data_IF_383025055778
#
_entry.id   IF_383025055778
#
_cell.length_a   1.000
_cell.length_b   1.000
_cell.length_c   1.000
_cell.angle_alpha   90.00
_cell.angle_beta   90.00
_cell.angle_gamma   90.00
#
_symmetry.space_group_name_H-M   'P 1'
#
loop_
_entity.id
_entity.type
_entity.pdbx_description
1 polymer ?
#
# COMPACT_ATOMS: atom_id res chain seq x y z
N UNK A 1 14.37 -29.23 5.61
CA UNK A 1 13.18 -28.31 5.66
C UNK A 1 13.99 -27.40 5.89
N UNK A 2 14.16 -26.32 5.07
CA UNK A 2 13.70 -25.22 5.53
C UNK A 2 13.60 -23.73 4.35
N UNK A 3 12.44 -23.46 4.89
CA UNK A 3 11.27 -23.18 4.44
C UNK A 3 11.62 -21.56 3.20
N UNK A 4 11.49 -21.67 2.07
CA UNK A 4 10.92 -20.78 1.22
C UNK A 4 11.75 -19.32 1.52
N UNK A 5 12.75 -19.54 0.21
CA UNK A 5 12.98 -17.81 -0.46
C UNK A 5 12.33 -17.92 -1.30
N UNK A 6 10.63 -17.38 -1.08
CA UNK A 6 10.01 -16.80 -1.92
C UNK A 6 10.26 -15.30 -2.28
N UNK A 7 11.04 -15.68 -3.24
CA UNK A 7 10.73 -14.32 -4.26
C UNK A 7 9.99 -14.19 -4.58
N UNK A 8 9.59 -12.93 -4.27
CA UNK A 8 8.36 -11.98 -4.70
C UNK A 8 7.85 -11.68 -6.20
N UNK A 9 7.64 -12.94 -6.65
CA UNK A 9 6.68 -13.38 -7.56
C UNK A 9 5.42 -12.52 -8.15
N UNK A 10 5.85 -11.54 -8.75
CA UNK A 10 4.30 -10.37 -9.03
C UNK A 10 3.12 -11.82 -9.13
N UNK A 11 2.22 -11.42 -7.68
CA UNK A 11 1.54 -11.62 -7.37
C UNK A 11 -0.07 -10.59 -8.22
N UNK A 12 -1.10 -11.71 -8.75
CA UNK A 12 -2.14 -11.45 -9.25
C UNK A 12 -2.83 -11.18 -7.75
N UNK A 13 -2.91 -9.44 -7.86
CA UNK A 13 -3.70 -8.89 -6.70
C UNK A 13 -5.25 -9.27 -7.55
N UNK A 14 -6.13 -9.95 -6.52
CA UNK A 14 -7.25 -9.82 -6.89
C UNK A 14 -8.02 -9.02 -6.18
N UNK A 15 -9.53 -8.94 -6.39
CA UNK A 15 -10.34 -8.01 -5.41
C UNK A 15 -10.75 -9.15 -4.51
N UNK A 16 -10.79 -9.01 -3.16
CA UNK A 16 -11.47 -9.49 -1.83
C UNK A 16 -12.76 -9.60 -2.12
N UNK A 17 -13.81 -10.69 -1.78
CA UNK A 17 -14.74 -10.70 -2.31
C UNK A 17 -15.78 -10.37 -0.91
N UNK A 18 -14.55 -10.49 0.42
CA UNK A 18 -15.10 -10.26 1.28
C UNK A 18 -15.17 -8.38 1.86
N UNK A 19 -14.94 -7.60 0.89
CA UNK A 19 -15.04 -6.21 0.58
C UNK A 19 -16.22 -5.69 0.09
N UNK A 20 -16.79 -4.33 0.73
CA UNK A 20 -17.91 -3.85 0.67
C UNK A 20 -17.90 -3.52 -1.05
N UNK A 21 -18.98 -4.17 -1.88
CA UNK A 21 -19.65 -4.20 -3.38
C UNK A 21 -19.61 -2.16 -3.55
N UNK A 22 -19.67 -1.57 -2.71
CA UNK A 22 -19.46 -0.35 -2.68
C UNK A 22 -18.01 0.29 -3.00
N UNK A 23 -17.51 -0.71 -2.98
CA UNK A 23 -15.60 -0.22 -3.29
C UNK A 23 -15.14 -1.12 -4.88
N UNK A 24 -15.91 -1.47 -4.98
CA UNK A 24 -15.93 -2.19 -6.43
C UNK A 24 -15.74 -0.80 -7.73
N UNK A 25 -14.60 -0.83 -8.55
CA UNK A 25 -13.88 -0.11 -9.57
C UNK A 25 -13.69 1.55 -8.95
N UNK A 26 -13.45 0.99 -7.78
CA UNK A 26 -12.76 2.18 -6.63
C UNK A 26 -11.16 2.10 -6.28
N UNK A 27 -10.38 2.91 -6.02
CA UNK A 27 -8.92 2.60 -5.31
C UNK A 27 -9.02 1.77 -4.01
N UNK A 28 -8.28 0.69 -3.91
CA UNK A 28 -8.18 0.08 -2.59
C UNK A 28 -7.06 0.04 -1.62
N UNK A 29 -6.57 -0.11 -0.67
CA UNK A 29 -5.40 0.39 -0.45
C UNK A 29 -5.47 -0.93 0.52
N UNK A 30 -4.67 -1.75 1.09
CA UNK A 30 -4.18 -2.71 2.14
C UNK A 30 -2.88 -2.19 2.83
N UNK A 31 -2.83 -2.08 4.04
CA UNK A 31 -1.71 -1.70 5.45
C UNK A 31 -1.12 -3.60 5.35
N UNK A 32 -0.33 -4.27 5.44
CA UNK A 32 0.09 -5.24 6.52
C UNK A 32 0.81 -5.00 7.80
N UNK A 33 0.78 -4.65 8.70
CA UNK A 33 1.11 -4.08 10.00
C UNK A 33 1.03 -5.16 11.11
N UNK A 34 2.13 -5.45 11.75
CA UNK A 34 2.62 -6.43 12.66
C UNK A 34 1.76 -7.77 12.47
N UNK A 35 1.69 -7.85 11.36
CA UNK A 35 0.66 -9.19 10.30
C UNK A 35 -0.69 -9.13 10.31
N UNK A 36 -1.39 -7.72 10.72
CA UNK A 36 -2.66 -7.91 10.83
C UNK A 36 -2.98 -6.27 9.35
N UNK A 37 -3.73 -7.28 8.60
CA UNK A 37 -4.22 -6.41 7.84
C UNK A 37 -5.31 -5.33 8.08
N UNK A 38 -5.08 -3.92 7.71
CA UNK A 38 -5.69 -2.84 7.64
C UNK A 38 -6.07 -2.61 6.07
N UNK A 39 -7.58 -2.39 5.78
CA UNK A 39 -7.71 -2.28 4.45
C UNK A 39 -9.14 -0.98 4.39
N UNK A 40 -9.27 -0.41 3.51
CA UNK A 40 -10.19 0.66 2.88
C UNK A 40 -10.03 0.74 1.40
N UNK A 41 -11.44 0.99 1.08
CA UNK A 41 -11.79 1.87 -0.27
C UNK A 41 -13.01 2.46 -0.08
N UNK A 42 -13.43 3.02 -1.09
CA UNK A 42 -14.44 3.48 -1.54
C UNK A 42 -13.78 5.52 -1.66
N UNK A 43 -12.97 5.50 -1.63
CA UNK A 43 -12.78 6.69 -0.93
C UNK A 43 -12.73 7.21 -2.45
N UNK A 44 -12.28 8.88 -2.54
CA UNK A 44 -12.07 9.81 -3.58
C UNK A 44 -10.60 9.35 -3.74
N UNK A 45 -11.19 9.14 -5.43
CA UNK A 45 -9.48 8.69 -6.37
C UNK A 45 -8.80 9.70 -6.12
N UNK A 46 -7.51 9.04 -5.76
CA UNK A 46 -5.95 9.64 -5.82
C UNK A 46 -5.21 9.65 -6.96
N UNK A 47 -4.41 10.57 -6.93
CA UNK A 47 -3.06 10.59 -8.36
C UNK A 47 -2.12 9.47 -8.05
N UNK A 48 -1.83 9.53 -6.70
CA UNK A 48 -0.88 9.12 -6.73
C UNK A 48 -0.74 7.94 -5.46
N UNK A 49 0.10 6.73 -5.19
CA UNK A 49 0.34 5.88 -4.38
C UNK A 49 0.83 7.12 -2.82
N UNK A 50 1.25 8.13 -2.89
CA UNK A 50 1.63 8.75 -1.60
C UNK A 50 0.28 9.75 -1.11
N UNK A 51 -0.58 10.10 -2.29
CA UNK A 51 -1.81 10.78 -1.70
C UNK A 51 -2.86 9.54 -1.19
N UNK A 52 -3.06 8.85 -1.68
CA UNK A 52 -4.24 8.00 -1.06
C UNK A 52 -3.20 6.89 -0.07
N UNK A 53 -2.24 6.63 0.32
CA UNK A 53 -1.39 6.65 1.27
C UNK A 53 -1.83 7.35 3.01
N UNK A 54 -1.46 8.99 2.68
CA UNK A 54 -2.01 9.85 3.67
C UNK A 54 -3.57 10.11 3.67
N UNK A 55 -4.05 9.75 2.95
CA UNK A 55 -6.11 9.51 3.16
C UNK A 55 -6.12 8.71 3.46
N UNK A 56 -6.04 7.03 3.52
CA UNK A 56 -6.26 6.22 3.96
C UNK A 56 -5.72 6.45 5.65
N UNK A 57 -4.42 6.40 5.56
CA UNK A 57 -3.99 6.15 6.96
C UNK A 57 -4.71 7.62 7.77
N UNK A 58 -5.04 8.63 7.42
CA UNK A 58 -6.28 9.30 7.81
C UNK A 58 -7.59 8.90 8.47
N UNK A 59 -8.45 7.92 7.83
CA UNK A 59 -9.71 7.44 8.08
C UNK A 59 -9.03 6.35 9.19
N UNK A 60 -8.08 5.59 8.84
CA UNK A 60 -7.98 4.35 9.46
C UNK A 60 -7.27 4.67 10.97
N UNK A 61 -6.99 6.10 11.29
CA UNK A 61 -6.10 6.81 12.59
C UNK A 61 -4.73 5.91 12.52
N UNK A 62 -4.20 5.49 11.04
CA UNK A 62 -2.87 5.32 11.52
C UNK A 62 -1.86 6.47 11.16
N UNK A 63 -0.74 6.28 11.98
CA UNK A 63 0.21 7.27 12.17
C UNK A 63 1.28 6.87 10.96
N UNK A 64 1.87 7.61 10.44
CA UNK A 64 3.22 7.89 9.50
C UNK A 64 3.97 8.03 10.19
N UNK A 65 5.48 7.80 9.84
CA UNK A 65 6.61 8.72 9.41
C UNK A 65 7.25 9.22 8.53
N UNK A 66 7.37 9.82 7.47
CA UNK A 66 7.66 9.89 6.25
C UNK A 66 8.80 11.22 6.00
N UNK A 67 10.26 10.70 5.24
CA UNK A 67 10.97 11.54 5.56
C UNK A 67 11.23 11.80 4.23
N UNK A 68 11.61 12.81 3.87
CA UNK A 68 11.93 13.63 2.03
C UNK A 68 13.57 13.25 2.31
N UNK A 69 14.10 12.69 1.29
CA UNK A 69 15.00 11.74 0.93
C UNK A 69 15.37 12.72 -0.39
N UNK A 70 16.36 12.55 -1.04
CA UNK A 70 17.44 13.26 -2.47
C UNK A 70 16.63 12.19 -3.57
N UNK A 71 16.07 11.08 -3.38
CA UNK A 71 15.40 10.74 -4.33
C UNK A 71 13.80 10.47 -4.17
N UNK A 72 13.21 11.37 -3.20
CA UNK A 72 12.19 11.18 -3.18
C UNK A 72 11.31 11.05 -1.35
N UNK A 73 10.30 11.00 -1.24
CA UNK A 73 9.41 10.99 0.14
C UNK A 73 9.54 9.30 0.23
N UNK A 74 9.92 9.18 1.57
CA UNK A 74 10.39 7.65 1.83
C UNK A 74 9.26 7.29 3.27
N UNK A 75 8.50 6.35 3.30
CA UNK A 75 8.46 6.19 4.34
C UNK A 75 8.78 4.84 5.10
N UNK A 76 8.93 5.93 6.69
CA UNK A 76 10.04 4.83 7.63
C UNK A 76 9.04 4.31 8.35
N UNK A 77 7.86 4.56 8.65
CA UNK A 77 7.02 3.78 9.82
C UNK A 77 5.65 3.85 9.67
N UNK A 78 4.64 2.62 9.52
CA UNK A 78 3.32 3.19 10.21
C UNK A 78 2.93 2.70 11.73
N UNK A 79 2.31 3.32 12.20
CA UNK A 79 2.44 3.55 13.78
C UNK A 79 3.50 2.99 14.23
N UNK A 80 4.92 3.29 14.57
CA UNK A 80 5.99 3.57 14.83
C UNK A 80 6.65 2.38 14.33
N UNK A 81 5.88 1.25 13.59
CA UNK A 81 6.28 0.01 13.39
C UNK A 81 7.52 0.44 11.78
N UNK A 82 8.61 -0.16 12.31
CA UNK A 82 9.73 0.46 10.89
C UNK A 82 10.16 -0.88 10.21
N UNK A 83 10.36 -2.04 10.82
CA UNK A 83 10.57 -3.11 10.18
C UNK A 83 11.88 -2.85 9.14
N UNK A 84 12.37 -3.75 8.42
CA UNK A 84 13.32 -3.60 7.76
C UNK A 84 13.34 -2.49 6.39
N UNK A 85 11.92 -1.69 6.38
CA UNK A 85 11.35 -1.01 5.52
C UNK A 85 10.17 -1.26 4.97
N UNK A 86 9.34 -0.36 4.22
CA UNK A 86 7.93 -0.89 4.07
C UNK A 86 8.38 -0.33 1.99
N UNK A 87 7.51 -1.58 1.55
CA UNK A 87 7.34 -1.87 0.13
C UNK A 87 5.98 -1.77 -0.08
N UNK A 88 5.54 -1.32 -1.51
CA UNK A 88 4.29 -1.41 -1.88
C UNK A 88 4.12 -1.85 -3.75
N UNK A 89 3.26 -2.23 -3.67
CA UNK A 89 2.40 -2.87 -5.24
C UNK A 89 1.42 -1.86 -5.80
N UNK A 90 1.16 -2.12 -6.98
CA UNK A 90 0.14 -1.62 -7.27
C UNK A 90 -0.77 -2.44 -8.00
N UNK A 91 -1.70 -3.11 -8.13
CA UNK A 91 -2.27 -4.09 -8.69
C UNK A 91 -1.36 -5.16 -8.72
N UNK A 92 -0.56 -5.34 -7.77
CA UNK A 92 0.14 -6.92 -7.38
C UNK A 92 1.25 -6.76 -8.32
N UNK A 93 2.01 -5.36 -8.77
CA UNK A 93 3.08 -5.26 -9.37
C UNK A 93 3.72 -4.25 -8.05
N UNK A 94 4.98 -4.15 -7.97
CA UNK A 94 6.47 -3.56 -7.74
C UNK A 94 6.28 -2.35 -8.69
N UNK A 95 6.25 -1.44 -7.99
CA UNK A 95 6.49 0.16 -8.89
C UNK A 95 8.17 0.63 -9.21
N UNK A 96 8.24 0.28 -10.16
CA UNK A 96 10.06 1.28 -10.53
C UNK A 96 10.23 2.40 -10.20
N UNK A 97 9.27 3.17 -9.62
CA UNK A 97 9.18 4.36 -8.74
C UNK A 97 8.81 4.20 -7.18
N UNK A 98 9.27 5.59 -6.36
CA UNK A 98 8.86 6.04 -5.52
C UNK A 98 7.06 6.17 -5.72
N UNK A 99 6.93 6.49 -3.82
CA UNK A 99 4.92 6.71 -4.12
C UNK A 99 4.34 7.85 -4.49
N UNK A 100 5.20 8.78 -4.89
CA UNK A 100 5.14 10.39 -4.60
C UNK A 100 4.73 10.21 -6.79
N UNK A 101 5.67 9.46 -7.36
CA UNK A 101 5.77 9.38 -8.71
C UNK A 101 4.65 8.07 -9.44
N UNK A 102 4.45 7.05 -8.13
CA UNK A 102 4.00 5.73 -8.77
C UNK A 102 2.16 6.29 -8.93
N UNK A 103 1.80 6.68 -10.27
CA UNK A 103 0.44 6.30 -10.70
C UNK A 103 -0.42 5.55 -10.18
N UNK A 104 -1.74 5.67 -10.21
CA UNK A 104 -3.23 5.02 -9.57
C UNK A 104 -4.11 5.80 -11.08
N UNK A 105 -4.79 4.35 -11.61
CA UNK A 105 -5.92 4.52 -12.08
C UNK A 105 -7.11 4.19 -11.20
N UNK A 106 -8.18 4.68 -11.51
CA UNK A 106 -9.79 4.80 -10.40
C UNK A 106 -10.04 3.53 -9.74
N UNK A 107 -9.33 2.77 -10.25
CA UNK A 107 -9.66 1.56 -9.65
C UNK A 107 -8.50 0.43 -8.77
N UNK A 108 -7.47 0.82 -8.93
CA UNK A 108 -6.34 0.75 -7.85
C UNK A 108 -6.56 -0.06 -7.44
N UNK A 109 -5.26 -1.43 -6.82
CA UNK A 109 -5.20 -2.00 -5.65
C UNK A 109 -4.07 -1.40 -5.52
N UNK A 110 -3.78 -0.91 -4.36
CA UNK A 110 -2.32 -0.82 -3.30
C UNK A 110 -2.04 -1.65 -2.45
N UNK A 111 -1.14 -2.12 -2.07
CA UNK A 111 -0.41 -2.89 -1.37
C UNK A 111 0.51 -2.62 -0.79
N UNK A 112 0.56 -2.17 0.98
CA UNK A 112 2.06 -2.00 1.50
C UNK A 112 2.27 -3.11 2.60
N UNK A 113 3.40 -3.16 2.30
CA UNK A 113 3.84 -4.85 3.21
C UNK A 113 5.43 -4.62 4.08
N UNK A 114 5.85 -4.78 4.72
CA UNK A 114 7.20 -4.66 5.12
C UNK A 114 7.66 -5.53 3.99
N UNK A 115 8.93 -4.93 4.02
CA UNK A 115 10.01 -5.27 2.86
C UNK A 115 10.91 -6.48 3.05
#
# INVERSE_FOLDING_TARGET
MKLAEQTSADRNVEWDSSWPNEWKGTQVIVFEINGTEHVIGGLEPQDSVYELTLLACEYLGISTEIEQQYLGAYLVSFNETVGDGWEFTIDGRRSPVGMVDAQLNENSIVEWRPA
#
